data_IF_496769447831
#
_entry.id   IF_496769447831
#
_cell.length_a   1.000
_cell.length_b   1.000
_cell.length_c   1.000
_cell.angle_alpha   90.00
_cell.angle_beta   90.00
_cell.angle_gamma   90.00
#
_symmetry.space_group_name_H-M   'P 1'
#
loop_
_entity.id
_entity.type
_entity.pdbx_description
1 polymer ?
#
# COMPACT_ATOMS: atom_id res chain seq x y z
N UNK A 1 51.03 -45.35 9.63
CA UNK A 1 51.22 -46.11 10.54
C UNK A 1 50.13 -45.50 11.95
N UNK A 2 49.02 -46.64 12.09
CA UNK A 2 48.94 -46.66 13.20
C UNK A 2 49.18 -47.61 14.34
N UNK A 3 49.20 -47.11 15.40
CA UNK A 3 49.98 -47.94 16.28
C UNK A 3 48.70 -49.29 17.02
N UNK A 4 49.18 -50.29 17.20
CA UNK A 4 48.82 -51.18 18.08
C UNK A 4 48.29 -51.06 19.11
N UNK A 5 46.44 -50.92 19.44
CA UNK A 5 46.12 -50.76 20.63
C UNK A 5 46.07 -52.23 21.28
N UNK A 6 47.31 -51.83 22.67
CA UNK A 6 47.27 -53.12 23.33
C UNK A 6 46.01 -53.28 24.83
N UNK A 7 45.71 -53.95 24.85
CA UNK A 7 44.58 -54.45 25.54
C UNK A 7 44.82 -55.56 26.78
N UNK A 8 45.46 -55.37 28.10
CA UNK A 8 45.83 -56.23 28.89
C UNK A 8 44.50 -56.58 29.70
N UNK A 9 43.96 -57.61 30.05
CA UNK A 9 43.14 -58.32 30.84
C UNK A 9 43.64 -58.87 32.24
N UNK A 10 43.29 -57.80 33.24
CA UNK A 10 43.67 -58.35 34.38
C UNK A 10 42.92 -59.45 35.19
N UNK A 11 42.83 -60.56 35.05
CA UNK A 11 41.76 -61.77 35.86
C UNK A 11 42.68 -61.91 37.27
N UNK A 12 41.92 -61.19 38.07
CA UNK A 12 42.02 -61.33 39.42
C UNK A 12 40.88 -62.20 40.00
N UNK A 13 41.45 -63.19 40.59
CA UNK A 13 40.81 -63.50 41.83
C UNK A 13 41.06 -65.40 42.09
N UNK A 14 42.06 -65.51 42.46
CA UNK A 14 42.32 -66.60 43.74
C UNK A 14 43.33 -66.34 44.58
N UNK A 15 42.82 -66.03 45.77
CA UNK A 15 44.22 -66.24 47.07
C UNK A 15 44.71 -66.69 47.70
N UNK A 16 44.83 -68.38 46.96
CA UNK A 16 45.65 -69.61 47.48
C UNK A 16 46.51 -70.24 46.03
N UNK A 17 47.58 -69.78 45.69
CA UNK A 17 48.75 -70.21 44.63
C UNK A 17 49.83 -69.72 44.86
N UNK A 18 50.90 -69.97 46.07
CA UNK A 18 52.09 -69.45 45.70
C UNK A 18 53.01 -70.25 44.73
N UNK A 19 53.77 -69.35 44.15
CA UNK A 19 54.87 -69.87 43.34
C UNK A 19 54.86 -70.98 42.64
N UNK A 20 54.92 -69.89 41.42
CA UNK A 20 55.72 -70.55 40.03
C UNK A 20 55.54 -69.63 38.75
N UNK A 21 56.76 -68.84 38.67
CA UNK A 21 57.26 -67.42 37.82
C UNK A 21 57.14 -68.32 36.75
N UNK A 22 55.37 -68.20 36.07
CA UNK A 22 55.13 -68.03 34.43
C UNK A 22 54.72 -66.99 33.96
N UNK A 23 55.56 -66.52 32.94
CA UNK A 23 55.65 -65.31 32.24
C UNK A 23 54.36 -65.12 31.47
N UNK A 24 53.57 -64.17 31.37
CA UNK A 24 51.96 -63.96 30.85
C UNK A 24 52.34 -64.46 29.19
N UNK A 25 52.06 -65.37 29.02
CA UNK A 25 51.41 -65.51 27.34
C UNK A 25 50.61 -64.05 26.65
N UNK A 26 51.41 -63.55 25.82
CA UNK A 26 51.26 -62.56 25.19
C UNK A 26 50.45 -62.93 24.10
N UNK A 27 49.31 -63.09 23.56
CA UNK A 27 48.47 -63.82 22.09
C UNK A 27 48.39 -62.56 21.55
N UNK A 28 48.75 -62.28 20.75
CA UNK A 28 48.77 -61.25 19.57
C UNK A 28 47.64 -61.70 18.68
N UNK A 29 46.51 -61.62 18.82
CA UNK A 29 45.79 -61.71 17.51
C UNK A 29 45.88 -60.95 16.45
N UNK A 30 45.91 -60.98 15.48
CA UNK A 30 46.44 -60.16 14.14
C UNK A 30 45.02 -60.15 13.67
N UNK A 31 44.63 -58.84 13.83
CA UNK A 31 43.01 -58.31 13.23
C UNK A 31 43.28 -57.80 12.20
N UNK A 32 43.06 -59.03 11.33
CA UNK A 32 42.98 -58.41 9.56
C UNK A 32 42.41 -57.41 9.13
N UNK A 33 42.98 -55.95 8.81
CA UNK A 33 42.35 -55.05 8.64
C UNK A 33 42.32 -54.62 7.54
N UNK A 34 42.20 -55.19 6.37
CA UNK A 34 42.20 -55.38 5.02
C UNK A 34 40.52 -55.62 5.02
N UNK A 35 39.88 -56.52 5.83
CA UNK A 35 38.55 -57.18 5.07
C UNK A 35 37.25 -56.01 5.82
N UNK A 36 37.78 -54.97 6.47
CA UNK A 36 36.59 -53.99 6.61
C UNK A 36 36.61 -52.90 5.57
N UNK A 37 37.54 -52.60 5.22
CA UNK A 37 37.88 -51.83 4.08
C UNK A 37 37.49 -52.22 2.44
N UNK A 38 36.76 -53.16 2.00
CA UNK A 38 35.97 -53.55 1.33
C UNK A 38 34.17 -53.69 1.22
N UNK A 39 33.79 -53.55 2.38
CA UNK A 39 32.37 -53.20 2.25
C UNK A 39 32.07 -52.03 1.75
N UNK A 40 31.52 -51.67 0.86
CA UNK A 40 30.77 -50.43 0.42
C UNK A 40 29.84 -50.35 1.82
N UNK A 41 29.55 -48.90 2.16
CA UNK A 41 28.43 -48.50 3.04
C UNK A 41 27.09 -49.14 2.51
N UNK A 42 26.58 -49.48 3.32
CA UNK A 42 25.03 -50.19 3.28
C UNK A 42 24.13 -49.15 2.48
N UNK A 43 24.36 -48.73 1.41
CA UNK A 43 22.97 -47.89 0.35
C UNK A 43 21.73 -48.02 1.07
N UNK A 44 21.48 -47.87 1.96
CA UNK A 44 19.87 -47.88 2.56
C UNK A 44 18.63 -47.63 1.66
N UNK A 45 18.73 -48.14 0.68
CA UNK A 45 17.65 -48.25 -0.22
C UNK A 45 16.45 -47.78 0.30
N UNK A 46 15.96 -46.35 0.07
CA UNK A 46 15.15 -45.43 0.59
C UNK A 46 13.48 -46.64 0.04
N UNK A 47 12.66 -46.98 1.09
CA UNK A 47 11.34 -47.79 0.66
C UNK A 47 10.58 -46.58 -0.52
N UNK A 48 10.27 -46.96 -1.45
CA UNK A 48 9.45 -46.99 -2.34
C UNK A 48 8.32 -45.90 -1.75
N UNK A 49 7.79 -46.13 -0.63
CA UNK A 49 6.70 -45.29 -0.12
C UNK A 49 7.55 -43.99 0.42
N UNK A 50 8.66 -44.20 0.78
CA UNK A 50 9.23 -43.14 1.47
C UNK A 50 9.87 -41.87 0.01
N UNK A 51 9.93 -42.51 -1.29
CA UNK A 51 10.42 -41.72 -2.00
C UNK A 51 9.15 -40.98 -2.28
N UNK A 52 8.07 -42.01 -2.33
CA UNK A 52 7.01 -41.34 -2.70
C UNK A 52 6.21 -40.02 -1.71
N UNK A 53 6.46 -40.54 -0.87
CA UNK A 53 6.49 -38.94 0.32
C UNK A 53 7.03 -38.37 0.59
N UNK A 54 8.29 -37.82 0.31
CA UNK A 54 9.53 -37.01 -0.23
C UNK A 54 8.63 -36.01 -1.21
N UNK A 55 8.54 -36.82 -2.72
CA UNK A 55 7.76 -36.13 -3.53
C UNK A 55 6.52 -35.49 -3.62
N UNK A 56 5.57 -36.25 -2.83
CA UNK A 56 4.66 -35.31 -2.39
C UNK A 56 4.38 -34.41 -1.53
N UNK A 57 5.96 -34.37 -0.94
CA UNK A 57 6.32 -33.13 0.25
C UNK A 57 6.57 -31.77 -1.03
N UNK A 58 7.69 -32.67 -1.48
CA UNK A 58 7.89 -31.49 -2.39
C UNK A 58 6.85 -30.70 -3.41
N UNK A 59 5.98 -31.41 -3.79
CA UNK A 59 4.97 -30.49 -4.76
C UNK A 59 3.77 -30.21 -4.16
N UNK A 60 3.29 -30.59 -2.46
CA UNK A 60 2.64 -29.57 -1.38
C UNK A 60 3.75 -28.18 -1.18
N UNK A 61 5.10 -28.76 -1.31
CA UNK A 61 5.08 -27.57 -0.44
C UNK A 61 5.66 -26.13 -1.88
N UNK A 62 5.92 -26.95 -2.96
CA UNK A 62 6.01 -26.03 -4.19
C UNK A 62 4.57 -25.12 -4.59
N UNK A 63 3.39 -26.31 -4.18
CA UNK A 63 1.96 -25.59 -4.68
C UNK A 63 1.84 -24.27 -3.34
N UNK A 64 2.13 -24.49 -2.41
CA UNK A 64 2.30 -23.38 -0.96
C UNK A 64 2.56 -22.50 -1.52
N UNK A 65 4.44 -22.43 -2.18
CA UNK A 65 5.02 -21.50 -2.04
C UNK A 65 4.38 -20.54 -3.91
N UNK A 66 3.66 -21.55 -4.53
CA UNK A 66 3.34 -20.51 -5.41
C UNK A 66 1.63 -19.89 -5.21
N UNK A 67 1.05 -20.14 -4.34
CA UNK A 67 -0.10 -19.68 -3.99
C UNK A 67 0.47 -18.62 -2.91
N UNK A 68 0.96 -18.70 -2.57
CA UNK A 68 1.91 -17.77 -1.69
C UNK A 68 2.58 -16.51 -2.15
N UNK A 69 3.09 -16.84 -3.08
CA UNK A 69 3.77 -15.59 -4.58
C UNK A 69 2.71 -15.07 -5.18
N UNK A 70 1.63 -15.69 -5.61
CA UNK A 70 0.23 -15.09 -6.31
C UNK A 70 -0.13 -14.41 -4.74
N UNK A 71 -0.54 -14.77 -3.86
CA UNK A 71 -1.16 -13.69 -2.63
C UNK A 71 -0.10 -12.51 -2.80
N UNK A 72 0.89 -12.99 -2.63
CA UNK A 72 1.66 -11.24 -2.39
C UNK A 72 2.15 -10.62 -3.51
N UNK A 73 1.73 -11.00 -4.74
CA UNK A 73 1.89 -10.35 -6.02
C UNK A 73 0.76 -9.65 -6.58
N UNK A 74 -0.80 -10.16 -5.55
CA UNK A 74 -1.93 -9.67 -5.68
C UNK A 74 -1.65 -8.29 -4.83
N UNK A 75 -1.28 -8.56 -3.57
CA UNK A 75 -1.56 -8.02 -2.30
C UNK A 75 -0.21 -6.95 -2.72
N UNK A 76 0.55 -6.61 -3.59
CA UNK A 76 1.77 -6.10 -3.61
C UNK A 76 1.04 -5.14 -5.04
N UNK A 77 0.80 -5.67 -5.59
CA UNK A 77 0.12 -4.66 -6.93
C UNK A 77 -1.46 -3.84 -6.59
N UNK A 78 -2.10 -4.40 -5.34
CA UNK A 78 -2.90 -3.52 -4.41
C UNK A 78 -2.95 -2.40 -3.99
N UNK A 79 -1.16 -2.59 -2.71
CA UNK A 79 -0.88 -1.49 -2.63
C UNK A 79 -0.24 -0.05 -3.49
N UNK A 80 0.53 -0.92 -4.71
CA UNK A 80 1.59 0.22 -4.95
C UNK A 80 1.21 0.30 -6.29
N UNK A 81 -0.07 -0.12 -6.73
CA UNK A 81 -0.39 0.25 -8.17
C UNK A 81 0.57 -0.36 -9.38
N UNK A 82 1.60 -0.94 -9.45
CA UNK A 82 2.46 -1.22 -10.28
C UNK A 82 2.16 -1.17 -12.02
N UNK A 83 3.39 -0.59 -12.44
CA UNK A 83 2.60 -0.40 -14.09
C UNK A 83 2.34 0.67 -14.43
N UNK A 84 1.85 2.15 -13.54
CA UNK A 84 1.55 3.35 -13.59
C UNK A 84 3.05 4.23 -14.03
N UNK A 85 2.77 4.94 -14.90
CA UNK A 85 3.83 5.72 -15.71
C UNK A 85 3.89 7.23 -14.42
N UNK A 86 4.95 7.64 -14.21
CA UNK A 86 4.90 9.07 -13.19
C UNK A 86 5.38 10.00 -14.46
N UNK A 87 4.40 11.30 -14.26
CA UNK A 87 4.33 11.95 -15.33
C UNK A 87 4.73 13.51 -14.84
N UNK A 88 4.64 13.35 -13.71
CA UNK A 88 4.55 14.84 -13.23
C UNK A 88 6.42 14.52 -11.89
N UNK A 89 7.37 14.70 -11.93
CA UNK A 89 8.51 15.02 -10.67
C UNK A 89 7.86 15.54 -9.50
N UNK A 90 7.87 14.72 -8.13
CA UNK A 90 7.42 15.78 -7.46
C UNK A 90 8.23 16.60 -7.07
N UNK A 91 9.89 17.04 -7.35
CA UNK A 91 10.44 17.85 -7.52
C UNK A 91 9.63 19.31 -8.09
N UNK A 92 9.21 19.02 -9.25
CA UNK A 92 9.01 19.88 -10.04
C UNK A 92 7.33 20.17 -9.28
N UNK A 93 6.37 19.71 -8.93
CA UNK A 93 5.36 19.61 -8.21
C UNK A 93 5.80 21.10 -6.64
N UNK A 94 7.21 20.43 -6.27
CA UNK A 94 7.38 21.17 -4.91
C UNK A 94 7.76 22.27 -5.57
N UNK A 95 8.44 22.66 -6.32
CA UNK A 95 8.90 24.42 -6.80
C UNK A 95 7.56 24.67 -6.90
N UNK A 96 6.48 24.24 -8.07
CA UNK A 96 5.45 24.87 -8.50
C UNK A 96 4.42 25.12 -7.28
N UNK A 97 4.53 24.55 -6.06
CA UNK A 97 3.51 25.24 -4.62
C UNK A 97 4.77 26.12 -4.63
N UNK A 98 5.80 26.38 -4.32
CA UNK A 98 6.26 27.29 -3.92
C UNK A 98 6.44 28.70 -4.95
N UNK A 99 5.88 28.42 -6.52
CA UNK A 99 5.86 29.54 -7.14
C UNK A 99 4.25 30.04 -8.01
N UNK A 100 3.14 29.28 -7.16
CA UNK A 100 2.14 29.56 -7.32
C UNK A 100 1.10 30.71 -7.08
N UNK A 101 0.99 31.32 -7.69
CA UNK A 101 0.49 33.04 -7.17
C UNK A 101 -1.04 32.60 -7.77
N UNK A 102 -1.55 33.86 -6.25
CA UNK A 102 -3.23 33.82 -6.94
C UNK A 102 -3.64 34.23 -8.25
N UNK A 103 -4.66 33.64 -8.17
CA UNK A 103 -5.37 34.00 -9.51
C UNK A 103 -6.65 35.41 -9.29
N UNK A 104 -6.32 36.42 -10.10
CA UNK A 104 -7.73 37.32 -9.97
C UNK A 104 -8.88 36.84 -10.33
N UNK A 105 -10.09 37.27 -9.47
CA UNK A 105 -11.13 36.77 -9.67
C UNK A 105 -12.17 36.23 -8.58
N UNK A 106 -13.40 36.37 -8.21
CA UNK A 106 -14.16 35.72 -7.27
C UNK A 106 -13.50 34.49 -7.05
N UNK A 107 -13.38 34.11 -5.74
CA UNK A 107 -13.25 32.84 -4.86
C UNK A 107 -14.19 31.92 -5.16
N UNK A 108 -15.23 30.88 -5.65
CA UNK A 108 -16.03 30.20 -6.25
C UNK A 108 -15.72 28.74 -6.78
N UNK A 109 -16.82 28.00 -6.75
CA UNK A 109 -16.62 26.42 -7.20
C UNK A 109 -18.16 26.46 -8.12
N UNK A 110 -17.62 25.62 -9.46
CA UNK A 110 -18.57 25.86 -9.96
C UNK A 110 -18.91 24.15 -10.48
N UNK A 111 -19.95 24.09 -9.85
CA UNK A 111 -20.73 23.19 -10.51
C UNK A 111 -21.42 22.86 -11.70
N UNK A 112 -20.61 21.37 -12.56
CA UNK A 112 -21.35 20.97 -14.06
C UNK A 112 -21.82 20.35 -14.05
N UNK A 113 -22.15 19.66 -14.67
CA UNK A 113 -23.27 17.86 -14.81
C UNK A 113 -22.74 17.09 -16.10
N UNK A 114 -22.38 16.59 -16.52
CA UNK A 114 -21.77 16.10 -18.30
C UNK A 114 -21.74 14.49 -17.74
N UNK A 115 -22.02 13.56 -18.91
CA UNK A 115 -21.62 12.17 -19.27
C UNK A 115 -20.65 11.41 -20.42
N UNK A 116 -20.09 10.66 -19.37
CA UNK A 116 -19.20 10.04 -20.19
C UNK A 116 -18.49 8.55 -20.29
N UNK A 117 -18.99 7.92 -21.54
CA UNK A 117 -18.89 6.41 -22.03
C UNK A 117 -20.21 6.07 -21.29
N UNK A 118 -21.57 6.82 -20.81
CA UNK A 118 -22.30 6.68 -19.83
C UNK A 118 -22.41 6.83 -18.52
N UNK A 119 -21.08 7.14 -18.10
CA UNK A 119 -20.93 7.05 -16.73
C UNK A 119 -21.30 8.66 -16.43
N UNK A 120 -22.34 9.39 -15.47
CA UNK A 120 -22.94 10.46 -15.57
C UNK A 120 -22.11 10.99 -14.57
N UNK A 121 -21.60 12.56 -14.56
CA UNK A 121 -20.70 12.76 -13.49
C UNK A 121 -21.26 14.33 -13.13
N UNK A 122 -20.69 14.24 -11.67
CA UNK A 122 -20.62 16.10 -11.15
C UNK A 122 -19.63 16.53 -11.30
N UNK A 123 -19.37 17.77 -11.72
CA UNK A 123 -17.19 18.20 -11.79
C UNK A 123 -18.06 19.34 -11.21
N UNK A 124 -16.86 19.28 -9.84
CA UNK A 124 -16.70 20.83 -9.20
C UNK A 124 -15.47 21.90 -10.02
N UNK A 125 -15.37 22.52 -10.51
CA UNK A 125 -14.29 23.22 -10.74
C UNK A 125 -14.05 24.61 -10.22
N UNK A 126 -12.74 24.56 -9.29
CA UNK A 126 -12.66 25.72 -8.54
C UNK A 126 -11.79 26.67 -9.05
N UNK A 127 -11.99 27.92 -8.89
CA UNK A 127 -11.74 29.36 -8.81
C UNK A 127 -10.80 30.29 -7.90
N UNK A 128 -9.63 30.81 -7.60
CA UNK A 128 -9.27 31.25 -6.54
C UNK A 128 -9.70 31.21 -5.43
N UNK A 129 -9.57 29.96 -5.07
CA UNK A 129 -9.63 29.25 -3.65
C UNK A 129 -8.44 29.30 -3.25
N UNK A 130 -8.87 28.99 -1.55
CA UNK A 130 -7.68 28.21 -0.48
C UNK A 130 -8.08 27.16 -0.44
N UNK A 131 -6.95 26.25 -0.56
CA UNK A 131 -6.70 24.65 -0.06
C UNK A 131 -6.63 24.22 1.17
N UNK A 132 -6.94 23.91 1.97
CA UNK A 132 -6.53 23.13 3.50
C UNK A 132 -6.74 21.67 3.79
N UNK A 133 -6.29 20.57 4.45
CA UNK A 133 -6.70 19.71 4.83
C UNK A 133 -6.50 19.53 5.90
N UNK A 134 -7.81 19.32 6.75
CA UNK A 134 -8.16 18.94 8.04
C UNK A 134 -8.72 18.14 8.27
N UNK A 135 -8.76 17.01 9.62
CA UNK A 135 -9.07 16.19 10.80
C UNK A 135 -10.91 16.44 10.95
N UNK A 136 -10.70 17.51 11.13
CA UNK A 136 -12.40 17.69 12.16
C UNK A 136 -13.52 17.97 10.47
N UNK A 137 -14.36 17.61 10.71
CA UNK A 137 -15.24 18.48 9.31
C UNK A 137 -15.91 19.59 9.47
N UNK A 138 -15.46 20.53 8.78
CA UNK A 138 -15.45 21.73 8.73
C UNK A 138 -17.30 22.35 8.40
N UNK A 139 -17.30 23.54 9.64
CA UNK A 139 -18.81 24.13 9.84
C UNK A 139 -19.06 24.52 8.73
N UNK A 140 -20.28 24.20 7.96
CA UNK A 140 -21.28 24.45 7.00
C UNK A 140 -22.36 25.45 7.11
N UNK A 141 -22.21 26.37 8.66
CA UNK A 141 -22.47 27.80 8.74
C UNK A 141 -21.55 28.66 8.74
N UNK A 142 -20.08 28.40 7.99
CA UNK A 142 -19.32 29.26 7.89
C UNK A 142 -19.16 29.20 6.12
N UNK A 143 -19.89 30.67 6.02
CA UNK A 143 -19.76 30.75 4.46
C UNK A 143 -18.52 31.28 3.66
N UNK A 144 -17.32 30.98 4.54
CA UNK A 144 -16.14 31.01 3.76
C UNK A 144 -15.38 29.47 3.04
N UNK A 145 -16.51 28.79 3.42
CA UNK A 145 -16.19 27.11 2.96
C UNK A 145 -17.14 26.94 1.83
N UNK A 146 -16.27 26.98 0.78
CA UNK A 146 -17.00 26.71 -0.12
C UNK A 146 -17.69 25.32 -0.95
N UNK A 147 -16.81 24.15 -0.41
CA UNK A 147 -16.51 22.54 -0.95
C UNK A 147 -15.67 21.98 0.32
N UNK A 148 -16.20 20.98 0.98
CA UNK A 148 -15.16 20.07 2.01
C UNK A 148 -15.80 18.13 1.03
N UNK A 149 -14.86 17.59 0.97
CA UNK A 149 -14.60 16.44 0.60
C UNK A 149 -13.71 15.19 1.29
N UNK A 150 -14.59 14.33 1.33
CA UNK A 150 -13.24 13.32 2.40
C UNK A 150 -12.34 13.06 1.44
N UNK A 151 -11.06 12.54 1.66
CA UNK A 151 -9.65 12.34 0.87
C UNK A 151 -9.22 10.93 1.08
N UNK A 152 -8.35 10.28 2.46
CA UNK A 152 -7.98 9.17 2.32
C UNK A 152 -8.99 8.00 3.17
N UNK A 153 -8.88 7.07 3.29
CA UNK A 153 -9.52 5.78 3.64
C UNK A 153 -8.77 5.58 5.27
N UNK A 154 -9.39 4.42 6.14
CA UNK A 154 -9.06 4.27 7.26
C UNK A 154 -9.47 2.85 7.51
N UNK A 155 -8.46 1.86 8.13
CA UNK A 155 -8.97 0.68 8.62
C UNK A 155 -9.92 0.65 9.71
N UNK A 156 -10.73 -0.17 9.87
CA UNK A 156 -11.73 -0.80 10.83
C UNK A 156 -10.72 -0.09 12.50
N UNK A 157 -9.73 -0.15 12.37
CA UNK A 157 -8.89 -0.13 13.94
C UNK A 157 -8.65 1.82 13.77
N UNK A 158 -8.77 2.41 12.89
CA UNK A 158 -8.95 3.49 12.55
C UNK A 158 -7.40 4.48 12.37
N UNK A 159 -6.83 3.66 11.83
CA UNK A 159 -5.58 3.66 11.56
C UNK A 159 -5.29 4.50 9.73
N UNK A 160 -4.23 5.24 9.41
CA UNK A 160 -4.89 5.85 7.90
C UNK A 160 -4.53 4.88 6.92
N UNK A 161 -4.59 4.75 5.46
CA UNK A 161 -4.36 3.88 4.61
C UNK A 161 -3.47 4.91 3.54
N UNK A 162 -2.27 5.06 3.86
CA UNK A 162 -1.44 5.72 2.33
C UNK A 162 -0.63 6.03 3.42
N UNK A 163 0.19 7.23 3.34
CA UNK A 163 0.83 8.75 4.24
C UNK A 163 0.00 9.75 4.38
N UNK A 164 -0.10 10.33 5.84
CA UNK A 164 -1.25 11.69 5.96
C UNK A 164 0.16 12.51 7.01
N UNK A 165 -0.09 13.69 6.10
CA UNK A 165 0.54 14.98 6.86
C UNK A 165 -0.55 15.92 7.14
N UNK A 166 -0.81 16.66 7.92
CA UNK A 166 -1.61 17.98 8.29
C UNK A 166 -1.18 19.01 9.03
N UNK A 167 -0.98 20.08 8.60
CA UNK A 167 -0.38 21.11 8.57
C UNK A 167 1.23 20.87 9.51
N UNK A 168 1.96 20.46 8.85
CA UNK A 168 3.25 19.52 9.44
C UNK A 168 3.40 18.66 9.87
N UNK A 169 2.08 18.08 10.45
CA UNK A 169 2.16 17.13 11.43
C UNK A 169 2.00 15.69 10.91
N UNK A 170 2.90 14.64 10.95
CA UNK A 170 2.77 13.60 10.02
C UNK A 170 2.03 12.83 11.18
N UNK A 171 0.41 12.03 10.50
CA UNK A 171 -0.48 11.34 10.98
C UNK A 171 -0.09 10.00 10.85
N UNK A 172 0.87 9.51 9.72
CA UNK A 172 0.26 8.01 9.07
C UNK A 172 1.63 8.13 8.13
N UNK A 173 3.02 7.34 8.46
CA UNK A 173 3.87 7.06 7.43
C UNK A 173 3.60 5.94 6.55
N UNK A 174 2.89 5.54 5.33
CA UNK A 174 2.84 4.80 4.61
C UNK A 174 3.34 4.81 3.46
N UNK A 175 4.01 4.37 2.50
CA UNK A 175 4.26 4.13 1.32
C UNK A 175 3.68 3.37 0.36
N UNK A 176 2.56 2.86 0.75
CA UNK A 176 1.06 2.18 0.03
C UNK A 176 0.51 3.32 -0.99
N UNK A 177 -0.04 3.45 -1.87
CA UNK A 177 -0.48 4.49 -2.83
C UNK A 177 0.12 5.16 -3.60
N UNK A 178 0.50 5.80 -4.55
CA UNK A 178 1.49 6.28 -5.76
C UNK A 178 0.55 7.21 -5.89
N UNK A 179 -0.28 7.83 -5.81
CA UNK A 179 -1.26 9.05 -6.07
C UNK A 179 -0.50 9.47 -4.70
N UNK A 180 -0.86 10.88 -4.78
CA UNK A 180 -0.23 11.83 -3.73
C UNK A 180 -1.42 12.97 -4.28
N UNK A 181 -1.35 13.69 -2.94
CA UNK A 181 -1.70 15.31 -3.13
C UNK A 181 -1.30 15.90 -1.74
N UNK A 182 -0.32 17.06 -2.68
CA UNK A 182 0.41 18.35 -1.51
C UNK A 182 -0.53 19.91 -1.52
N UNK A 183 -0.33 19.70 -0.09
CA UNK A 183 -1.09 21.28 -0.25
C UNK A 183 -0.26 22.14 0.64
N UNK A 184 0.27 23.21 0.55
CA UNK A 184 1.10 24.50 0.93
C UNK A 184 0.57 25.80 0.61
N UNK A 185 0.84 26.34 1.67
CA UNK A 185 -0.01 28.01 1.61
C UNK A 185 -1.60 27.91 0.57
N UNK A 186 -2.34 27.06 1.08
CA UNK A 186 -3.50 27.16 -0.03
C UNK A 186 -3.46 27.04 -1.07
N UNK A 187 -2.32 26.20 -1.17
CA UNK A 187 -2.19 25.56 -3.20
C UNK A 187 -2.40 24.20 -2.80
N UNK A 188 -2.71 23.73 -4.02
CA UNK A 188 -2.71 21.90 -4.21
C UNK A 188 -2.09 21.54 -5.60
N UNK A 189 -1.10 20.57 -5.10
CA UNK A 189 -0.92 19.86 -6.55
C UNK A 189 -0.86 18.77 -5.70
N UNK A 190 -1.19 17.74 -7.35
CA UNK A 190 -1.59 16.68 -7.41
C UNK A 190 -0.55 15.69 -8.33
N UNK A 191 -0.65 14.09 -7.80
CA UNK A 191 0.81 13.59 -8.92
C UNK A 191 1.06 11.93 -8.39
N UNK A 192 2.42 11.46 -9.19
CA UNK A 192 2.54 10.01 -8.55
C UNK A 192 3.84 9.71 -8.60
N UNK A 193 4.22 9.08 -7.37
CA UNK A 193 5.47 9.26 -6.51
C UNK A 193 5.55 7.97 -6.43
N UNK A 194 6.71 7.06 -6.27
CA UNK A 194 7.27 5.71 -5.38
C UNK A 194 8.07 6.47 -3.97
N UNK A 195 8.18 7.83 -4.30
CA UNK A 195 8.95 8.44 -3.03
C UNK A 195 8.52 9.15 -2.06
N UNK A 196 9.01 9.15 -1.08
CA UNK A 196 8.51 10.63 0.17
C UNK A 196 9.07 11.36 0.31
N UNK A 197 9.77 12.05 -0.52
CA UNK A 197 10.60 13.39 -0.79
C UNK A 197 9.53 14.31 -0.38
N UNK A 198 8.71 14.52 -1.25
CA UNK A 198 7.36 15.35 -1.37
C UNK A 198 6.45 15.55 0.28
N UNK A 199 6.58 14.42 0.70
CA UNK A 199 5.56 14.13 1.84
C UNK A 199 6.59 14.97 3.67
N UNK A 200 8.01 14.48 3.04
CA UNK A 200 8.96 15.09 4.11
C UNK A 200 9.15 16.91 4.02
N UNK A 201 9.48 17.28 2.62
CA UNK A 201 9.29 18.42 2.42
C UNK A 201 7.94 19.32 3.20
N UNK A 202 6.61 18.15 3.34
CA UNK A 202 5.10 19.01 3.64
C UNK A 202 5.36 18.95 4.69
N UNK A 203 6.11 17.80 5.97
CA UNK A 203 6.87 18.17 7.04
C UNK A 203 7.37 19.29 7.49
N UNK A 204 8.24 19.51 7.00
CA UNK A 204 9.45 20.72 6.75
C UNK A 204 9.06 22.03 7.22
N UNK A 205 7.69 22.18 5.49
CA UNK A 205 7.01 23.59 5.88
C UNK A 205 5.81 23.29 5.76
N UNK A 206 5.39 22.85 6.97
CA UNK A 206 4.35 23.10 7.69
C UNK A 206 2.74 23.18 6.85
N UNK A 207 2.88 22.06 5.74
CA UNK A 207 2.33 22.28 4.61
C UNK A 207 1.50 21.08 5.07
N UNK A 208 0.48 20.52 4.38
CA UNK A 208 -0.35 18.89 4.33
C UNK A 208 -0.15 17.98 2.86
N UNK A 209 -0.52 16.80 3.61
CA UNK A 209 -0.29 15.65 2.20
C UNK A 209 -1.02 14.54 2.60
N UNK A 210 -1.57 14.13 1.73
CA UNK A 210 -1.99 12.42 1.96
C UNK A 210 -2.31 11.81 0.45
N UNK A 211 -1.78 10.44 0.83
CA UNK A 211 -1.40 9.24 -0.31
C UNK A 211 -2.78 8.76 -1.05
N UNK A 212 -3.42 8.15 -1.99
CA UNK A 212 -4.22 7.41 -2.89
C UNK A 212 -3.82 7.16 -4.37
N UNK A 213 -5.35 6.34 -4.25
CA UNK A 213 -5.10 5.40 -5.70
C UNK A 213 -4.81 6.53 -6.87
N UNK A 214 -4.32 5.98 -7.99
CA UNK A 214 -4.15 6.82 -9.22
C UNK A 214 -5.08 6.02 -9.79
N UNK A 215 -5.95 6.80 -10.20
CA UNK A 215 -7.30 6.42 -11.46
C UNK A 215 -6.56 7.14 -12.93
N UNK A 216 -5.56 7.74 -13.15
CA UNK A 216 -5.16 8.80 -14.53
C UNK A 216 -3.58 9.16 -14.34
N UNK A 217 -3.14 8.48 -15.11
CA UNK A 217 -1.73 9.01 -15.07
C UNK A 217 -0.99 9.36 -16.10
N UNK A 218 -0.65 10.48 -16.51
CA UNK A 218 0.07 11.28 -18.19
C UNK A 218 -1.83 10.71 -19.23
N UNK A 219 -2.66 11.14 -18.82
CA UNK A 219 -3.79 10.71 -19.42
C UNK A 219 -3.95 8.95 -19.98
N UNK A 220 -3.17 7.98 -19.18
CA UNK A 220 -3.14 6.76 -19.36
C UNK A 220 -3.77 6.63 -18.20
N UNK A 221 -4.28 5.01 -18.32
CA UNK A 221 -4.96 4.13 -17.29
C UNK A 221 -4.12 3.08 -16.55
N UNK A 222 -4.01 3.09 -15.42
CA UNK A 222 -3.05 1.47 -14.51
C UNK A 222 -3.68 0.54 -15.13
N UNK A 223 -2.67 -0.24 -15.41
CA UNK A 223 -2.78 -1.31 -16.26
C UNK A 223 -3.98 -2.87 -15.81
N UNK A 224 -4.31 -1.96 -14.19
CA UNK A 224 -5.02 -3.09 -13.03
C UNK A 224 -5.45 -2.06 -12.06
N UNK A 225 -7.05 -2.12 -11.95
CA UNK A 225 -7.84 -1.89 -10.78
C UNK A 225 -8.30 -3.17 -10.04
N UNK A 226 -7.70 -2.79 -8.14
CA UNK A 226 -7.77 -4.06 -7.23
C UNK A 226 -8.79 -3.88 -6.46
N UNK A 227 -9.48 -2.67 -6.83
CA UNK A 227 -10.95 -2.49 -5.95
C UNK A 227 -12.28 -2.72 -7.00
N UNK A 228 -13.24 -4.04 -6.72
CA UNK A 228 -13.93 -4.22 -7.15
C UNK A 228 -15.16 -3.80 -6.64
N UNK A 229 -16.41 -4.05 -7.56
CA UNK A 229 -17.89 -3.66 -7.79
C UNK A 229 -18.36 -2.43 -8.05
N UNK A 230 -19.40 -1.99 -8.13
CA UNK A 230 -19.95 -1.06 -8.27
C UNK A 230 -20.12 -0.31 -7.23
N UNK A 231 -20.15 1.35 -6.91
CA UNK A 231 -20.19 2.26 -5.78
C UNK A 231 -19.62 3.61 -6.01
N UNK A 232 -20.37 4.67 -5.44
CA UNK A 232 -20.25 5.80 -6.12
C UNK A 232 -18.67 6.36 -6.09
N UNK A 233 -18.11 7.20 -6.90
CA UNK A 233 -16.90 7.34 -6.97
C UNK A 233 -16.59 8.29 -7.03
N UNK A 234 -15.38 9.23 -6.50
CA UNK A 234 -14.96 10.44 -6.44
C UNK A 234 -13.14 10.53 -6.74
N UNK A 235 -13.13 11.93 -7.21
CA UNK A 235 -11.14 11.75 -7.64
C UNK A 235 -11.33 13.08 -7.62
N UNK A 236 -9.93 13.60 -7.34
CA UNK A 236 -9.28 14.82 -7.71
C UNK A 236 -8.66 14.76 -9.09
N UNK A 237 -8.89 15.65 -9.35
CA UNK A 237 -8.16 15.61 -11.07
C UNK A 237 -7.48 16.80 -11.32
N UNK A 238 -6.45 16.68 -13.13
CA UNK A 238 -5.91 17.83 -13.46
C UNK A 238 -6.33 17.66 -14.73
N UNK A 239 -6.26 18.87 -15.01
CA UNK A 239 -6.79 19.10 -16.85
C UNK A 239 -5.22 19.18 -17.24
N UNK A 240 -5.45 19.46 -18.39
CA UNK A 240 -4.03 19.63 -19.55
C UNK A 240 -3.35 21.09 -19.08
N UNK A 241 -4.54 22.12 -18.80
CA UNK A 241 -3.93 23.32 -18.56
C UNK A 241 -3.77 23.46 -16.96
N UNK A 242 -3.46 22.53 -16.09
CA UNK A 242 -3.04 22.46 -14.97
C UNK A 242 -4.30 22.70 -13.76
N UNK A 243 -5.31 22.74 -14.16
CA UNK A 243 -6.48 23.32 -13.56
C UNK A 243 -7.06 22.13 -12.73
N UNK A 244 -7.49 22.23 -11.43
CA UNK A 244 -7.83 21.17 -10.21
C UNK A 244 -9.12 21.25 -10.25
N UNK A 245 -9.98 19.85 -10.43
CA UNK A 245 -11.36 19.87 -10.06
C UNK A 245 -11.93 18.38 -9.13
N UNK A 246 -12.65 18.55 -8.55
CA UNK A 246 -12.95 17.37 -7.50
C UNK A 246 -14.27 16.69 -8.68
N UNK A 247 -14.56 15.32 -9.12
CA UNK A 247 -15.06 14.88 -10.13
C UNK A 247 -15.91 13.84 -9.15
N UNK A 248 -16.85 13.80 -9.08
CA UNK A 248 -17.88 12.40 -8.88
C UNK A 248 -18.94 11.81 -9.47
N UNK A 249 -18.95 10.81 -9.47
CA UNK A 249 -20.35 9.86 -10.05
C UNK A 249 -21.76 10.07 -9.39
N UNK A 250 -22.94 10.24 -10.30
CA UNK A 250 -24.06 10.27 -9.96
C UNK A 250 -24.93 8.97 -9.45
N UNK A 251 -24.14 7.83 -10.01
CA UNK A 251 -24.82 6.46 -9.49
C UNK A 251 -23.43 5.63 -9.77
N UNK A 252 -23.27 4.58 -8.80
CA UNK A 252 -22.50 2.97 -8.58
C UNK A 252 -21.99 2.98 -9.81
N UNK A 253 -20.46 2.62 -9.84
CA UNK A 253 -19.77 3.14 -11.10
C UNK A 253 -18.71 1.76 -10.48
N UNK A 254 -18.00 1.28 -11.41
CA UNK A 254 -16.55 0.42 -11.10
C UNK A 254 -15.53 1.35 -11.28
N UNK A 255 -14.29 1.03 -10.52
CA UNK A 255 -13.65 1.95 -10.34
C UNK A 255 -12.53 2.08 -11.59
N UNK A 256 -12.86 1.12 -13.01
CA UNK A 256 -12.48 0.88 -14.26
C UNK A 256 -13.19 2.02 -14.89
N UNK A 257 -14.83 1.95 -15.15
CA UNK A 257 -15.54 2.88 -15.79
C UNK A 257 -15.30 4.13 -15.63
N UNK A 258 -15.00 4.65 -14.01
CA UNK A 258 -14.79 5.53 -13.57
C UNK A 258 -13.76 6.62 -13.89
N UNK A 259 -12.54 5.81 -14.13
CA UNK A 259 -11.33 5.96 -14.48
C UNK A 259 -11.11 6.38 -15.69
N UNK A 260 -11.96 5.41 -16.86
CA UNK A 260 -12.13 5.53 -17.95
C UNK A 260 -12.75 6.35 -19.06
N UNK A 261 -13.75 6.87 -17.75
CA UNK A 261 -14.52 8.10 -18.28
C UNK A 261 -14.13 9.40 -17.89
N UNK A 262 -12.98 9.54 -16.92
CA UNK A 262 -11.70 10.48 -16.45
C UNK A 262 -10.95 10.94 -17.69
N UNK A 263 -10.46 9.72 -17.77
CA UNK A 263 -9.44 9.89 -18.93
C UNK A 263 -9.77 10.43 -20.43
N UNK A 264 -11.25 9.75 -20.87
CA UNK A 264 -11.66 10.22 -22.02
C UNK A 264 -12.52 11.28 -22.07
N UNK A 265 -12.12 12.22 -20.98
CA UNK A 265 -12.54 13.85 -20.48
C UNK A 265 -12.17 14.53 -20.55
N UNK A 266 -10.94 13.82 -20.74
CA UNK A 266 -9.45 14.49 -21.02
C UNK A 266 -8.46 15.29 -19.76
N UNK A 267 -8.87 14.53 -18.16
CA UNK A 267 -8.15 14.81 -17.65
C UNK A 267 -6.60 13.96 -17.75
N UNK A 268 -5.23 14.70 -17.65
CA UNK A 268 -4.42 14.12 -17.49
C UNK A 268 -3.67 13.30 -16.30
N UNK A 269 -4.55 13.45 -14.79
CA UNK A 269 -3.99 13.22 -13.86
C UNK A 269 -5.28 13.21 -13.05
N UNK A 270 -5.44 12.05 -12.59
CA UNK A 270 -6.82 11.53 -11.56
C UNK A 270 -6.15 10.74 -10.33
N UNK A 271 -6.10 11.05 -8.96
CA UNK A 271 -6.37 10.53 -7.99
C UNK A 271 -7.94 10.05 -6.92
N UNK A 272 -8.03 9.12 -6.87
CA UNK A 272 -9.19 8.64 -5.97
C UNK A 272 -8.92 9.46 -4.25
N UNK A 273 -10.27 9.85 -4.67
CA UNK A 273 -11.02 10.47 -3.16
C UNK A 273 -11.70 9.62 -2.67
N UNK A 274 -11.92 8.91 -1.42
CA UNK A 274 -13.05 8.55 -0.22
C UNK A 274 -14.62 8.70 -0.31
N UNK A 275 -15.33 8.15 0.02
CA UNK A 275 -16.70 8.10 -0.01
C UNK A 275 -17.76 8.44 -0.89
N UNK A 276 -17.49 8.58 -2.41
CA UNK A 276 -18.20 8.77 -3.17
C UNK A 276 -18.49 10.38 -3.34
N UNK A 277 -20.02 10.42 -3.59
CA UNK A 277 -20.15 11.47 -4.07
C UNK A 277 -21.51 12.14 -2.82
N UNK A 278 -21.51 10.88 -1.86
CA UNK A 278 -21.86 10.94 -0.64
C UNK A 278 -21.61 11.10 0.69
N UNK A 279 -19.95 12.08 0.63
CA UNK A 279 -19.16 12.59 1.73
C UNK A 279 -18.64 13.97 1.44
N UNK A 280 -19.65 15.21 1.46
CA UNK A 280 -19.34 16.25 1.35
C UNK A 280 -20.55 17.22 0.97
N UNK A 281 -19.91 18.37 1.28
CA UNK A 281 -20.58 19.75 1.09
C UNK A 281 -20.22 20.78 0.09
N UNK A 282 -21.48 21.71 -0.72
CA UNK A 282 -20.55 22.26 -1.94
C UNK A 282 -21.66 23.69 -1.81
N UNK A 283 -21.07 24.76 -1.57
CA UNK A 283 -21.92 25.72 -1.57
C UNK A 283 -22.26 26.56 -2.84
N UNK A 284 -23.09 26.31 -3.84
CA UNK A 284 -23.35 27.19 -5.25
C UNK A 284 -22.88 29.21 -4.85
N UNK A 285 -22.28 29.41 -6.23
CA UNK A 285 -21.96 30.91 -6.02
C UNK A 285 -23.28 31.52 -5.34
N UNK A 286 -24.39 31.24 -5.56
CA UNK A 286 -25.52 31.96 -4.84
C UNK A 286 -25.74 32.27 -3.64
N UNK A 287 -24.92 31.27 -3.14
CA UNK A 287 -24.97 30.90 -1.46
C UNK A 287 -25.47 29.44 -1.30
N UNK A 288 -26.22 28.94 -1.94
CA UNK A 288 -27.02 27.62 -1.51
C UNK A 288 -26.23 26.62 -1.23
N UNK A 289 -26.87 25.96 -0.01
CA UNK A 289 -25.48 25.17 0.24
C UNK A 289 -26.06 23.62 -0.07
N UNK A 290 -25.62 22.38 -0.74
CA UNK A 290 -25.75 21.31 -1.13
C UNK A 290 -25.22 20.38 0.07
N UNK A 291 -26.01 19.69 0.41
CA UNK A 291 -25.29 18.48 1.12
C UNK A 291 -25.99 16.75 0.22
N UNK A 292 -24.41 15.98 0.07
CA UNK A 292 -24.88 14.76 -0.26
C UNK A 292 -25.38 14.05 0.95
N UNK A 293 -26.79 13.34 0.67
CA UNK A 293 -28.01 12.85 1.47
C UNK A 293 -26.95 11.80 2.36
N UNK A 294 -26.16 11.13 2.15
CA UNK A 294 -25.58 10.28 2.74
C UNK A 294 -24.43 10.55 4.35
N UNK A 295 -24.41 12.14 3.70
CA UNK A 295 -23.59 13.20 4.75
C UNK A 295 -24.47 12.99 6.70
N UNK A 296 -25.83 13.02 6.28
CA UNK A 296 -26.67 13.02 7.01
C UNK A 296 -26.86 11.72 7.69
N UNK A 297 -26.63 10.23 6.75
CA UNK A 297 -27.02 9.14 7.82
C UNK A 297 -25.32 8.65 8.14
N UNK A 298 -24.23 8.74 7.54
CA UNK A 298 -23.06 8.75 8.38
C UNK A 298 -22.66 9.69 9.61
N UNK A 299 -23.24 10.20 9.92
CA UNK A 299 -22.99 11.33 11.21
C UNK A 299 -23.65 10.50 12.00
N UNK A 300 -23.85 9.44 12.25
CA UNK A 300 -24.60 8.61 13.01
C UNK A 300 -24.15 7.59 13.93
N UNK A 301 -22.90 7.19 12.69
CA UNK A 301 -22.38 6.15 12.72
C UNK A 301 -21.08 6.21 13.58
N UNK A 302 -20.81 5.57 15.03
CA UNK A 302 -19.65 6.01 15.72
C UNK A 302 -18.46 5.52 16.11
N UNK A 303 -18.29 5.38 14.38
CA UNK A 303 -17.02 4.63 14.02
C UNK A 303 -16.78 6.08 13.43
N UNK A 304 -16.98 6.94 13.18
CA UNK A 304 -16.16 8.45 12.07
C UNK A 304 -14.94 8.51 13.43
N UNK A 305 -13.48 7.83 13.15
CA UNK A 305 -12.59 8.32 13.28
C UNK A 305 -12.37 9.14 12.53
N UNK A 306 -11.53 10.29 12.75
CA UNK A 306 -11.52 11.13 12.78
C UNK A 306 -10.66 11.44 11.22
N UNK A 307 -11.94 12.07 9.92
CA UNK A 307 -11.41 11.53 8.91
C UNK A 307 -10.82 13.01 8.55
N UNK A 308 -9.82 12.60 7.24
CA UNK A 308 -8.71 13.64 6.25
C UNK A 308 -10.03 14.60 5.48
N UNK A 309 -10.29 16.17 5.81
CA UNK A 309 -10.95 16.32 5.19
C UNK A 309 -10.12 17.72 4.00
N UNK A 310 -10.63 17.46 2.46
CA UNK A 310 -10.05 18.93 1.80
C UNK A 310 -11.29 19.64 1.85
N UNK A 311 -10.52 20.78 1.89
CA UNK A 311 -11.70 22.06 2.63
C UNK A 311 -11.10 23.17 1.43
N UNK A 312 -11.84 23.23 0.31
CA UNK A 312 -11.98 24.76 -0.17
C UNK A 312 -12.73 25.86 0.76
N UNK A 313 -12.17 26.99 0.78
CA UNK A 313 -12.60 28.30 0.95
C UNK A 313 -12.54 29.54 0.65
N UNK A 314 -13.12 30.72 0.43
CA UNK A 314 -12.42 31.71 -0.10
C UNK A 314 -11.74 32.29 0.73
N UNK A 315 -10.78 32.82 -0.27
CA UNK A 315 -9.17 33.91 -0.21
C UNK A 315 -9.45 35.13 0.35
#
# INVERSE_FOLDING_TARGET
GEAPIITIEHETDDPTAEAAGEAPIITIEHYNVEDERQRPPAVKKRSALQTWSLRLLWFVSAAVLLVGLYAATRLYNYYYNLGVSISVSPTDNLRKLDHMRMENGPSEVLMKRDSVLGVALDIYEWHNVKAELTLAEPDTADHNVLLYTRTADYTATGEYIGSLVVDGEEKQRDVSRLGYCALKNGYVVIGISRFDDLRSAMVDADGSYFRQFVLVSDGQLPPRFTLHGKVERKALVRTADDRLCVVATRHPETLWSFADALREYGYVDAIYLTGGNQSGFYRAPDGTPYFTEEAARYRTDKHHGVAPWLVLRKR
#
